data_IF_699562614527
#
_entry.id   IF_699562614527
#
_cell.length_a   1.000
_cell.length_b   1.000
_cell.length_c   1.000
_cell.angle_alpha   90.00
_cell.angle_beta   90.00
_cell.angle_gamma   90.00
#
_symmetry.space_group_name_H-M   'P 1'
#
loop_
_entity.id
_entity.type
_entity.pdbx_description
1 polymer ?
#
# COMPACT_ATOMS: atom_id res chain seq x y z
N UNK A 1 -21.20 0.39 -16.00
CA UNK A 1 -20.93 0.19 -14.26
C UNK A 1 -22.34 0.30 -13.06
N UNK A 2 -22.76 -0.61 -13.19
CA UNK A 2 -23.92 -0.99 -12.03
C UNK A 2 -23.34 -0.21 -10.60
N UNK A 3 -23.92 0.68 -10.16
CA UNK A 3 -24.01 1.12 -9.04
C UNK A 3 -24.95 0.24 -7.95
N UNK A 4 -23.82 -0.72 -7.47
CA UNK A 4 -24.69 -1.37 -6.02
C UNK A 4 -24.76 -0.35 -5.19
N UNK A 5 -26.20 -0.83 -5.19
CA UNK A 5 -27.15 0.31 -3.82
C UNK A 5 -26.30 0.41 -3.19
N UNK A 6 -27.08 1.01 -2.42
CA UNK A 6 -26.15 1.05 -0.37
C UNK A 6 -26.06 -0.18 0.19
N UNK A 7 -26.57 -0.96 -0.02
CA UNK A 7 -26.56 -2.17 0.90
C UNK A 7 -25.70 -2.97 -0.04
N UNK A 8 -25.22 -3.52 -1.12
CA UNK A 8 -24.14 -3.55 -1.93
C UNK A 8 -23.02 -3.35 -2.05
N UNK A 9 -22.77 -2.33 -1.46
CA UNK A 9 -21.59 -1.62 -0.70
C UNK A 9 -21.07 -2.51 0.40
N UNK A 10 -21.52 -2.57 1.47
CA UNK A 10 -21.65 -2.98 2.55
C UNK A 10 -21.30 -4.61 2.34
N UNK A 11 -22.44 -4.93 1.60
CA UNK A 11 -21.89 -6.59 1.45
C UNK A 11 -19.73 -6.98 1.24
N UNK A 12 -20.23 -6.20 -0.22
CA UNK A 12 -18.51 -6.28 -0.71
C UNK A 12 -17.44 -6.21 -0.06
N UNK A 13 -17.73 -5.43 1.13
CA UNK A 13 -16.73 -5.16 1.40
C UNK A 13 -16.83 -5.20 2.89
N UNK A 14 -17.96 -6.24 3.54
CA UNK A 14 -17.77 -6.84 5.01
C UNK A 14 -18.32 -5.33 6.25
N UNK A 15 -18.81 -4.48 5.78
CA UNK A 15 -19.13 -3.23 6.14
C UNK A 15 -20.30 -3.64 7.46
N UNK A 16 -20.14 -3.25 8.78
CA UNK A 16 -21.23 -3.07 9.61
C UNK A 16 -21.06 -1.91 10.55
N UNK A 17 -21.91 -0.88 10.74
CA UNK A 17 -22.19 0.40 11.21
C UNK A 17 -23.23 0.28 12.62
N UNK A 18 -23.11 1.00 13.25
CA UNK A 18 -24.11 1.27 14.60
C UNK A 18 -25.35 1.99 13.56
N UNK A 19 -26.23 2.64 14.01
CA UNK A 19 -27.62 3.46 13.30
C UNK A 19 -27.22 5.21 12.98
N UNK A 20 -25.79 5.43 13.99
CA UNK A 20 -25.80 6.96 14.03
C UNK A 20 -24.45 6.61 12.25
N UNK A 21 -23.62 5.58 12.82
CA UNK A 21 -22.59 6.05 11.70
C UNK A 21 -23.08 5.63 10.50
N UNK A 22 -23.99 4.50 9.99
CA UNK A 22 -24.35 4.12 8.90
C UNK A 22 -24.91 5.39 8.21
N UNK A 23 -25.72 6.37 8.69
CA UNK A 23 -25.83 7.58 7.80
C UNK A 23 -24.39 8.38 7.62
N UNK A 24 -23.91 8.55 8.27
CA UNK A 24 -22.56 9.09 8.19
C UNK A 24 -21.40 8.44 7.24
N UNK A 25 -21.30 7.49 7.45
CA UNK A 25 -20.39 6.60 6.14
C UNK A 25 -21.45 6.88 4.61
N UNK A 26 -22.79 6.87 4.82
CA UNK A 26 -23.19 6.47 3.63
C UNK A 26 -23.10 8.31 2.49
N UNK A 27 -22.93 9.52 3.68
CA UNK A 27 -22.84 10.57 3.14
C UNK A 27 -20.99 10.98 2.37
N UNK A 28 -20.16 10.05 2.85
CA UNK A 28 -18.85 10.00 2.54
C UNK A 28 -18.92 9.36 1.56
N UNK A 29 -19.51 8.24 1.32
CA UNK A 29 -19.71 7.23 0.16
C UNK A 29 -19.94 7.83 -0.91
N UNK A 30 -21.30 8.43 -0.72
CA UNK A 30 -22.13 9.18 -1.96
C UNK A 30 -21.18 10.64 -2.27
N UNK A 31 -20.71 10.93 -1.54
CA UNK A 31 -19.60 12.02 -2.22
C UNK A 31 -18.36 11.68 -2.86
N UNK A 32 -17.93 10.61 -2.88
CA UNK A 32 -16.84 9.87 -3.20
C UNK A 32 -17.05 9.46 -4.70
N UNK A 33 -18.57 8.94 -4.75
CA UNK A 33 -18.95 8.27 -5.88
C UNK A 33 -19.12 8.95 -6.89
N UNK A 34 -19.60 10.37 -6.22
CA UNK A 34 -19.75 11.71 -7.43
C UNK A 34 -18.56 11.95 -7.53
N UNK A 35 -17.32 12.00 -7.01
CA UNK A 35 -16.00 12.29 -7.31
C UNK A 35 -15.55 11.34 -8.07
N UNK A 36 -15.72 10.40 -7.75
CA UNK A 36 -15.32 9.39 -9.05
C UNK A 36 -15.82 9.31 -10.58
N UNK A 37 -17.32 9.41 -10.45
CA UNK A 37 -18.11 9.89 -12.05
C UNK A 37 -17.66 10.73 -12.22
N UNK A 38 -17.44 12.13 -11.89
CA UNK A 38 -16.92 13.24 -12.25
C UNK A 38 -15.34 13.30 -12.95
N UNK A 39 -14.51 12.72 -12.22
CA UNK A 39 -13.13 12.37 -12.83
C UNK A 39 -13.26 11.06 -13.93
N UNK A 40 -14.10 10.61 -13.75
CA UNK A 40 -14.23 9.35 -15.17
C UNK A 40 -14.91 10.09 -15.95
N UNK A 41 -15.96 11.20 -15.99
CA UNK A 41 -15.84 11.79 -17.40
C UNK A 41 -14.77 12.62 -17.70
N UNK A 42 -14.03 13.05 -17.10
CA UNK A 42 -12.79 14.15 -16.80
C UNK A 42 -11.62 12.70 -18.20
N UNK A 43 -11.75 11.81 -17.78
CA UNK A 43 -10.81 10.83 -18.22
C UNK A 43 -11.09 10.23 -19.70
N UNK A 44 -12.70 10.15 -19.89
CA UNK A 44 -13.42 9.78 -20.86
C UNK A 44 -12.94 11.01 -22.01
N UNK A 45 -12.81 11.84 -21.68
CA UNK A 45 -12.32 13.73 -22.75
C UNK A 45 -11.34 13.30 -22.83
N UNK A 46 -10.34 12.55 -22.07
CA UNK A 46 -8.73 12.93 -22.45
C UNK A 46 -8.02 14.14 -21.02
N UNK A 47 -8.90 14.44 -20.35
CA UNK A 47 -8.55 15.60 -19.45
C UNK A 47 -7.53 15.15 -18.76
N UNK A 48 -7.67 13.72 -17.93
CA UNK A 48 -6.91 13.14 -17.23
C UNK A 48 -6.87 11.55 -18.19
N UNK A 49 -5.17 11.19 -17.09
CA UNK A 49 -4.57 9.61 -17.45
C UNK A 49 -4.82 8.74 -16.93
N UNK A 50 -5.72 8.37 -15.97
CA UNK A 50 -5.93 7.53 -14.68
C UNK A 50 -7.65 7.88 -14.61
N UNK A 51 -8.45 6.61 -14.03
CA UNK A 51 -9.75 6.44 -13.85
C UNK A 51 -9.79 6.32 -12.24
N UNK A 52 -10.71 6.52 -11.71
CA UNK A 52 -11.26 6.17 -10.15
C UNK A 52 -12.05 5.28 -10.15
N UNK A 53 -12.35 4.30 -8.57
CA UNK A 53 -13.15 3.15 -8.72
C UNK A 53 -13.90 2.89 -7.41
N UNK A 54 -14.78 2.50 -7.00
CA UNK A 54 -14.74 2.39 -5.90
C UNK A 54 -14.25 0.79 -5.20
N UNK A 55 -14.01 1.08 -3.82
CA UNK A 55 -12.68 0.22 -3.02
C UNK A 55 -13.50 0.52 -1.63
N UNK A 56 -12.31 -0.47 -0.86
CA UNK A 56 -13.12 -0.33 0.66
C UNK A 56 -12.46 0.31 1.87
N UNK A 57 -12.52 1.66 0.62
CA UNK A 57 -12.17 2.85 1.02
C UNK A 57 -13.42 3.96 1.24
N UNK A 58 -14.00 3.24 0.18
CA UNK A 58 -14.87 4.62 -0.42
C UNK A 58 -16.53 4.99 0.49
N UNK A 59 -16.29 4.71 1.92
CA UNK A 59 -16.94 5.38 3.13
C UNK A 59 -15.75 5.88 3.95
N UNK A 60 -14.34 6.36 3.29
CA UNK A 60 -13.59 7.00 4.55
C UNK A 60 -13.40 8.22 3.77
N UNK A 61 -13.57 9.32 4.78
CA UNK A 61 -12.96 10.97 4.03
C UNK A 61 -11.50 10.50 3.91
N UNK A 62 -10.64 11.20 2.69
CA UNK A 62 -9.67 11.30 2.96
C UNK A 62 -8.89 11.85 4.42
N UNK A 63 -8.91 12.06 5.22
CA UNK A 63 -8.45 12.62 6.76
C UNK A 63 -8.58 11.23 7.21
N UNK A 64 -9.51 10.89 7.57
CA UNK A 64 -9.38 9.43 8.21
C UNK A 64 -8.77 8.42 7.60
N UNK A 65 -8.19 8.20 6.11
CA UNK A 65 -7.65 7.56 5.39
C UNK A 65 -6.06 7.97 5.62
N UNK A 66 -5.81 9.20 5.82
CA UNK A 66 -4.53 9.81 6.18
C UNK A 66 -3.85 9.25 7.05
N UNK A 67 -5.47 10.08 8.49
CA UNK A 67 -5.02 9.29 9.80
C UNK A 67 -4.76 7.92 10.06
N UNK A 68 -5.17 6.72 9.35
CA UNK A 68 -5.33 5.39 9.35
C UNK A 68 -3.76 4.76 8.92
N UNK A 69 -3.65 5.57 7.51
CA UNK A 69 -2.73 4.52 6.98
C UNK A 69 -1.24 5.72 6.32
N UNK A 70 -1.43 6.98 6.75
CA UNK A 70 -0.21 7.49 6.29
C UNK A 70 0.67 8.01 7.09
N UNK A 71 1.74 8.11 7.36
CA UNK A 71 2.94 9.04 7.43
C UNK A 71 4.02 9.58 7.31
N UNK A 72 4.04 11.25 8.00
CA UNK A 72 5.25 11.24 6.94
C UNK A 72 6.63 10.64 6.88
N UNK A 73 7.19 10.02 5.57
CA UNK A 73 8.49 9.17 5.51
C UNK A 73 9.29 9.98 4.85
N UNK A 74 9.53 11.39 5.22
CA UNK A 74 10.53 12.28 4.79
C UNK A 74 11.49 12.46 6.20
N UNK A 75 12.88 11.83 6.33
CA UNK A 75 13.81 12.34 7.27
C UNK A 75 14.97 13.31 6.59
N UNK A 76 15.30 14.28 7.16
CA UNK A 76 15.95 15.18 7.22
C UNK A 76 17.83 14.45 6.82
N UNK A 77 17.66 12.83 7.56
CA UNK A 77 18.49 12.03 7.36
C UNK A 77 18.71 11.61 5.70
N UNK A 78 18.08 11.24 5.17
CA UNK A 78 17.67 10.24 3.88
C UNK A 78 18.86 11.02 2.85
N UNK A 79 19.51 11.81 2.98
CA UNK A 79 21.05 12.30 2.25
C UNK A 79 21.95 11.55 3.07
N UNK A 80 21.85 10.82 3.86
CA UNK A 80 22.66 10.01 4.39
C UNK A 80 22.25 8.51 4.41
N UNK A 81 22.21 7.22 3.84
CA UNK A 81 21.43 6.53 3.56
C UNK A 81 22.86 5.57 3.96
N UNK A 82 22.55 5.08 5.78
CA UNK A 82 23.42 4.11 6.02
C UNK A 82 23.64 2.57 4.40
N UNK A 83 22.87 2.52 3.51
CA UNK A 83 23.06 1.48 2.48
C UNK A 83 24.71 2.04 1.47
N UNK A 84 24.85 1.14 0.60
CA UNK A 84 25.67 1.04 -0.31
C UNK A 84 24.67 2.03 -1.56
N UNK A 85 25.49 3.33 -1.95
CA UNK A 85 24.76 4.01 -3.23
C UNK A 85 24.61 3.35 -4.22
N UNK A 86 23.64 3.09 -5.20
CA UNK A 86 23.05 2.78 -6.33
C UNK A 86 24.42 3.07 -7.33
N UNK A 87 25.51 2.59 -7.72
CA UNK A 87 26.06 3.21 -9.27
C UNK A 87 25.48 2.18 -10.29
N UNK A 88 24.41 3.37 -11.30
CA UNK A 88 24.22 2.53 -12.37
C UNK A 88 25.58 1.90 -13.54
N UNK A 89 25.62 1.06 -14.01
CA UNK A 89 26.37 0.45 -14.90
C UNK A 89 26.03 0.97 -16.43
N UNK A 90 26.71 1.11 -17.40
CA UNK A 90 26.43 1.40 -19.07
C UNK A 90 25.37 0.34 -19.30
N UNK A 91 24.89 -1.04 -18.85
CA UNK A 91 24.10 -1.83 -19.38
C UNK A 91 23.34 -1.55 -19.63
N UNK A 92 22.94 -1.89 -20.99
CA UNK A 92 22.01 -1.09 -21.98
C UNK A 92 20.60 -2.46 -21.00
N UNK A 93 19.79 -1.28 -20.99
CA UNK A 93 18.10 -1.65 -19.52
C UNK A 93 17.32 -1.90 -21.31
N UNK A 94 16.14 -3.06 -20.94
CA UNK A 94 15.07 -3.40 -21.53
C UNK A 94 14.25 -1.98 -21.74
N UNK A 95 13.95 -1.76 -22.43
CA UNK A 95 12.66 -1.34 -22.84
C UNK A 95 11.54 -1.06 -21.80
N UNK A 96 10.64 -2.32 -21.31
CA UNK A 96 10.17 -2.49 -20.48
C UNK A 96 10.58 -3.79 -19.55
N UNK A 97 10.28 -3.53 -18.47
CA UNK A 97 10.24 -4.86 -17.62
C UNK A 97 9.41 -5.12 -16.30
N UNK A 98 8.84 -6.46 -16.58
CA UNK A 98 7.67 -6.75 -15.07
C UNK A 98 8.32 -8.03 -14.54
N UNK A 99 8.34 -7.68 -13.31
CA UNK A 99 9.16 -8.70 -12.02
C UNK A 99 8.06 -9.58 -12.12
N UNK A 100 6.76 -9.95 -12.40
CA UNK A 100 6.04 -10.45 -11.89
C UNK A 100 5.97 -11.81 -13.23
N UNK A 101 5.95 -11.47 -14.00
CA UNK A 101 6.23 -12.34 -15.45
C UNK A 101 7.06 -13.64 -15.12
N UNK A 102 8.64 -12.93 -14.04
CA UNK A 102 9.71 -13.90 -13.37
C UNK A 102 9.54 -14.47 -12.51
N UNK A 103 7.86 -14.50 -12.02
CA UNK A 103 7.89 -14.91 -10.60
C UNK A 103 8.37 -14.37 -9.41
N UNK A 104 8.99 -13.36 -9.68
CA UNK A 104 9.63 -12.78 -8.93
C UNK A 104 8.63 -12.17 -7.30
N UNK A 105 7.23 -11.28 -7.58
CA UNK A 105 6.32 -10.88 -6.84
C UNK A 105 5.33 -11.93 -6.33
N UNK A 106 5.19 -11.88 -4.94
CA UNK A 106 4.02 -12.48 -4.33
C UNK A 106 2.61 -11.86 -5.13
N UNK A 107 1.80 -12.70 -4.33
CA UNK A 107 0.07 -11.91 -4.12
C UNK A 107 -0.19 -10.78 -4.17
N UNK A 108 -1.13 -10.04 -4.44
CA UNK A 108 -1.20 -8.70 -3.97
C UNK A 108 -1.76 -9.19 -2.21
N UNK A 109 -1.24 -8.39 -1.18
CA UNK A 109 -1.71 -8.51 0.46
C UNK A 109 -2.38 -7.16 0.90
N UNK A 110 -2.99 -7.22 1.62
CA UNK A 110 -3.79 -6.38 2.39
C UNK A 110 -3.18 -6.10 4.20
N UNK A 111 -3.04 -4.51 4.36
CA UNK A 111 -2.64 -3.69 5.36
C UNK A 111 -3.40 -4.04 6.70
N UNK A 112 -5.04 -4.15 6.17
CA UNK A 112 -6.21 -3.88 7.12
C UNK A 112 -5.88 -2.81 7.10
N UNK A 113 -5.97 -2.43 8.27
CA UNK A 113 -6.72 -1.05 9.37
C UNK A 113 -5.22 -0.25 10.22
N UNK A 114 -4.12 -0.78 9.67
CA UNK A 114 -2.39 -0.55 9.99
C UNK A 114 -1.68 0.12 8.90
N UNK A 115 -1.10 1.16 9.95
CA UNK A 115 -0.33 2.09 8.93
C UNK A 115 1.02 1.18 9.16
N UNK A 116 1.27 -0.12 8.65
CA UNK A 116 2.28 -0.88 8.44
C UNK A 116 2.60 -1.09 6.61
N UNK A 117 2.53 -0.29 5.58
CA UNK A 117 2.72 0.01 4.55
C UNK A 117 4.24 -0.66 3.95
N UNK A 118 5.17 0.05 4.98
CA UNK A 118 6.65 -0.09 5.36
C UNK A 118 7.03 -1.37 5.30
N UNK A 119 6.19 -2.62 6.53
CA UNK A 119 6.61 -3.86 6.53
C UNK A 119 6.16 -4.66 5.00
N UNK A 120 5.18 -4.67 4.60
CA UNK A 120 5.10 -5.16 3.08
C UNK A 120 5.87 -4.46 1.75
N UNK A 121 6.26 -3.38 2.13
CA UNK A 121 7.39 -3.05 1.13
C UNK A 121 8.92 -3.46 1.65
N UNK A 122 9.28 -4.16 2.29
CA UNK A 122 10.16 -4.24 3.21
C UNK A 122 9.95 -6.20 2.47
N UNK A 123 9.07 -6.54 2.61
CA UNK A 123 8.69 -8.46 2.38
C UNK A 123 8.76 -8.06 1.18
N UNK A 124 7.98 -7.29 0.37
CA UNK A 124 7.81 -7.35 -1.11
C UNK A 124 9.29 -7.43 -2.05
N UNK A 125 10.21 -6.46 -1.33
CA UNK A 125 11.91 -6.38 -1.60
C UNK A 125 12.40 -7.57 -1.34
N UNK A 126 12.35 -8.32 -0.27
CA UNK A 126 13.22 -9.40 0.35
C UNK A 126 12.59 -10.36 -0.67
N UNK A 127 11.32 -10.37 -0.35
CA UNK A 127 10.86 -12.20 -1.53
C UNK A 127 11.36 -11.90 -2.78
N UNK A 128 11.38 -10.59 -3.81
CA UNK A 128 11.61 -10.65 -4.88
C UNK A 128 13.13 -10.86 -5.34
N UNK A 129 14.26 -10.52 -3.77
CA UNK A 129 15.88 -11.21 -4.13
C UNK A 129 15.73 -12.60 -3.69
N UNK A 130 15.00 -13.14 -2.82
CA UNK A 130 15.19 -14.30 -2.15
C UNK A 130 14.94 -15.57 -3.57
N UNK A 131 13.57 -14.91 -4.12
CA UNK A 131 13.29 -15.78 -5.28
C UNK A 131 13.82 -15.99 -6.40
N UNK A 132 14.99 -14.38 -6.51
CA UNK A 132 15.17 -14.75 -7.28
C UNK A 132 16.72 -15.49 -7.52
N UNK A 133 17.49 -15.69 -6.16
CA UNK A 133 18.61 -16.31 -5.87
C UNK A 133 18.06 -17.77 -5.60
N UNK A 134 17.31 -18.12 -4.59
CA UNK A 134 16.72 -19.33 -4.23
C UNK A 134 16.13 -20.24 -5.29
N UNK A 135 15.68 -19.83 -6.03
CA UNK A 135 14.48 -20.42 -7.19
C UNK A 135 13.03 -20.75 -6.15
N UNK A 136 12.91 -20.22 -5.46
CA UNK A 136 11.48 -21.18 -4.58
C UNK A 136 10.69 -20.26 -4.39
N UNK A 137 10.00 -20.48 -3.84
CA UNK A 137 8.25 -19.51 -3.81
C UNK A 137 8.19 -19.14 -2.12
N UNK A 138 8.49 -18.09 -1.87
CA UNK A 138 8.05 -17.97 -0.44
C UNK A 138 7.08 -16.54 0.09
N UNK A 139 6.40 -16.72 0.93
CA UNK A 139 5.77 -15.04 1.41
C UNK A 139 6.22 -15.01 2.86
N UNK A 140 7.16 -13.83 3.27
CA UNK A 140 7.69 -13.27 4.73
C UNK A 140 6.53 -12.82 4.99
N UNK A 141 6.96 -12.59 6.60
CA UNK A 141 5.89 -12.30 7.55
C UNK A 141 6.19 -10.55 7.94
N UNK A 142 4.90 -9.63 7.18
CA UNK A 142 5.24 -8.55 8.26
C UNK A 142 5.14 -7.79 9.15
N UNK A 143 4.18 -9.31 10.25
CA UNK A 143 4.17 -9.28 11.22
C UNK A 143 4.83 -9.50 12.12
N UNK A 144 5.59 -10.16 11.60
CA UNK A 144 7.55 -10.33 12.46
C UNK A 144 8.06 -8.74 12.16
N UNK A 145 8.27 -8.20 11.22
CA UNK A 145 8.67 -6.83 11.19
C UNK A 145 7.69 -5.74 12.20
N UNK A 146 6.42 -5.67 12.58
CA UNK A 146 5.77 -5.05 13.10
C UNK A 146 5.68 -5.09 14.85
N UNK A 147 6.04 -6.60 14.82
CA UNK A 147 6.09 -7.29 16.29
C UNK A 147 7.78 -6.37 16.45
N UNK A 148 8.77 -6.92 15.92
CA UNK A 148 9.83 -7.39 16.48
C UNK A 148 10.97 -5.91 16.10
N UNK A 149 10.62 -5.11 14.91
CA UNK A 149 11.75 -4.39 14.43
C UNK A 149 11.94 -3.16 15.72
N UNK A 150 11.02 -2.61 16.69
CA UNK A 150 10.56 -1.23 17.47
C UNK A 150 12.02 -1.02 17.88
N UNK A 151 12.90 -1.67 18.27
CA UNK A 151 14.56 -1.59 18.90
C UNK A 151 15.39 -0.94 17.57
N UNK A 152 14.58 -0.74 16.42
CA UNK A 152 15.17 0.21 15.47
C UNK A 152 14.50 1.12 14.41
N UNK A 153 13.31 1.95 15.10
CA UNK A 153 12.70 3.05 15.20
C UNK A 153 11.85 2.69 14.32
N UNK A 154 10.89 1.36 14.54
CA UNK A 154 9.88 1.56 13.67
C UNK A 154 9.09 1.21 14.14
N UNK A 155 7.25 1.49 14.66
CA UNK A 155 6.64 1.83 14.78
C UNK A 155 4.97 1.10 14.85
N UNK A 156 5.36 -0.53 14.12
CA UNK A 156 4.39 -1.09 14.11
C UNK A 156 3.48 -0.24 13.10
N UNK A 157 2.24 -0.46 13.50
CA UNK A 157 1.01 0.43 12.82
C UNK A 157 1.41 1.91 12.34
N UNK A 158 2.08 2.70 13.57
CA UNK A 158 2.15 3.45 13.59
C UNK A 158 3.08 4.62 12.54
N UNK A 159 3.53 3.09 11.56
CA UNK A 159 4.50 3.74 10.82
C UNK A 159 6.31 3.10 10.94
N UNK A 160 6.83 2.90 9.79
CA UNK A 160 8.21 2.73 9.83
C UNK A 160 8.88 2.78 8.85
N UNK A 161 9.80 2.43 7.96
CA UNK A 161 11.18 2.39 7.38
C UNK A 161 12.27 1.24 6.70
N UNK A 162 11.52 1.13 5.41
CA UNK A 162 12.06 -0.43 5.13
C UNK A 162 13.77 -0.40 5.73
N UNK A 163 14.08 0.48 5.55
CA UNK A 163 16.16 0.95 5.81
C UNK A 163 15.99 -0.19 7.23
N UNK A 164 15.46 0.79 8.25
CA UNK A 164 15.44 0.25 9.85
C UNK A 164 14.67 -1.27 9.37
N UNK A 165 13.80 -1.87 8.61
CA UNK A 165 13.77 -3.22 9.00
C UNK A 165 14.82 -4.33 8.49
N UNK A 166 15.86 -3.89 7.24
CA UNK A 166 16.48 -4.59 6.65
C UNK A 166 17.82 -4.17 7.40
N UNK A 167 17.98 -3.21 8.49
CA UNK A 167 18.89 -3.39 9.61
C UNK A 167 18.94 -4.35 10.82
N UNK A 168 17.37 -4.55 10.84
CA UNK A 168 16.26 -5.25 11.79
C UNK A 168 16.94 -6.92 11.44
N UNK A 169 16.54 -7.64 10.14
CA UNK A 169 16.92 -8.56 9.39
C UNK A 169 18.24 -8.73 9.73
N UNK A 170 19.42 -7.87 9.44
CA UNK A 170 20.72 -8.46 9.86
C UNK A 170 20.99 -8.98 10.77
N UNK A 171 20.74 -9.41 11.67
CA UNK A 171 20.77 -9.95 13.05
C UNK A 171 19.69 -10.81 13.93
N UNK A 172 18.71 -10.56 13.26
CA UNK A 172 17.52 -12.00 12.95
C UNK A 172 17.88 -13.25 12.98
#
# INVERSE_FOLDING_TARGET
MTICGTNGRKRMYNKEYNGVDEAHRRNIWEENVKHIQEHNIRHDLGLVTYTLGLNQFSDMTFEEFKATYLREISRASDMLSHGIPYEANDRALPESIDWREFGYVTEVKDQGQCGSCWAFSTTGAMEGQYMKEQKTNISFSEQQLVDCSGDYDNHGCDGGFMENAYEYLKWD
#
